data_IF_823080809078
#
_entry.id   IF_823080809078
#
_cell.length_a   1.000
_cell.length_b   1.000
_cell.length_c   1.000
_cell.angle_alpha   90.00
_cell.angle_beta   90.00
_cell.angle_gamma   90.00
#
_symmetry.space_group_name_H-M   'P 1'
#
loop_
_entity.id
_entity.type
_entity.pdbx_description
1 polymer ?
#
# COMPACT_ATOMS: atom_id res chain seq x y z
N UNK A 1 -16.01 -16.86 -27.95
CA UNK A 1 -14.71 -17.41 -27.40
C UNK A 1 -14.80 -17.27 -25.91
N UNK A 2 -14.53 -18.57 -24.97
CA UNK A 2 -14.22 -18.53 -23.60
C UNK A 2 -13.58 -16.95 -22.99
N UNK A 3 -14.06 -16.05 -21.79
CA UNK A 3 -13.10 -14.94 -21.75
C UNK A 3 -11.28 -15.32 -21.20
N UNK A 4 -10.59 -14.68 -21.69
CA UNK A 4 -9.37 -15.10 -21.26
C UNK A 4 -8.68 -15.07 -19.49
N UNK A 5 -9.72 -14.55 -18.67
CA UNK A 5 -9.35 -14.73 -17.43
C UNK A 5 -11.00 -15.63 -16.44
N UNK A 6 -10.38 -16.39 -15.93
CA UNK A 6 -11.60 -16.74 -14.70
C UNK A 6 -11.40 -15.71 -13.43
N UNK A 7 -12.70 -15.99 -13.41
CA UNK A 7 -13.19 -15.49 -12.12
C UNK A 7 -14.20 -16.24 -11.20
N UNK A 8 -13.57 -16.74 -9.54
CA UNK A 8 -14.48 -17.21 -9.05
C UNK A 8 -14.73 -17.25 -7.88
N UNK A 9 -16.41 -17.10 -7.44
CA UNK A 9 -16.55 -16.70 -6.38
C UNK A 9 -16.80 -17.99 -5.16
N UNK A 10 -16.39 -18.31 -4.50
CA UNK A 10 -16.68 -19.49 -3.22
C UNK A 10 -17.11 -18.49 -2.11
N UNK A 11 -17.83 -19.46 -0.55
CA UNK A 11 -18.48 -18.82 0.42
C UNK A 11 -17.38 -17.53 0.71
N UNK A 12 -17.32 -16.45 1.01
CA UNK A 12 -16.26 -15.87 1.72
C UNK A 12 -14.86 -15.29 1.19
N UNK A 13 -14.94 -15.76 -0.50
CA UNK A 13 -13.37 -15.24 -1.34
C UNK A 13 -13.96 -15.19 -2.82
N UNK A 14 -13.51 -14.54 -3.29
CA UNK A 14 -13.44 -14.10 -4.32
C UNK A 14 -12.02 -14.19 -5.06
N UNK A 15 -11.51 -14.67 -5.85
CA UNK A 15 -10.54 -15.25 -7.19
C UNK A 15 -10.18 -14.95 -8.36
N UNK A 16 -9.41 -14.17 -9.24
CA UNK A 16 -9.17 -13.99 -10.12
C UNK A 16 -8.29 -15.00 -10.63
N UNK A 17 -8.03 -15.26 -12.25
CA UNK A 17 -7.09 -15.76 -12.13
C UNK A 17 -6.68 -15.28 -14.20
N UNK A 18 -5.43 -14.79 -14.44
CA UNK A 18 -5.37 -14.22 -15.46
C UNK A 18 -4.33 -14.19 -16.67
N UNK A 19 -4.38 -14.01 -17.70
CA UNK A 19 -2.47 -14.08 -18.34
C UNK A 19 -2.25 -12.93 -18.09
N UNK A 20 -2.07 -11.45 -18.54
CA UNK A 20 -1.78 -10.44 -17.65
C UNK A 20 -2.82 -10.05 -16.43
N UNK A 21 -1.43 -9.10 -15.75
CA UNK A 21 -1.87 -8.05 -14.79
C UNK A 21 -2.88 -7.05 -14.80
N UNK A 22 -3.83 -7.29 -13.95
CA UNK A 22 -4.64 -5.84 -14.47
C UNK A 22 -4.64 -4.49 -14.04
N UNK A 23 -4.43 -3.70 -15.23
CA UNK A 23 -3.45 -2.30 -15.42
C UNK A 23 -4.85 -1.22 -15.03
N UNK A 24 -3.94 0.00 -14.16
CA UNK A 24 -4.85 1.01 -13.88
C UNK A 24 -5.98 1.61 -14.82
N UNK A 25 -5.76 1.75 -15.80
CA UNK A 25 -6.41 1.85 -17.16
C UNK A 25 -6.56 1.15 -17.98
N UNK A 26 -7.66 -0.42 -17.81
CA UNK A 26 -8.08 -1.26 -18.69
C UNK A 26 -8.29 -0.88 -19.92
N UNK A 27 -8.37 -1.69 -20.81
CA UNK A 27 -8.95 -1.51 -22.32
C UNK A 27 -9.21 -3.19 -22.80
N UNK A 28 -10.05 -3.17 -24.08
CA UNK A 28 -10.71 -4.00 -24.28
C UNK A 28 -11.53 -4.90 -23.05
N UNK A 29 -11.13 -6.66 -23.17
CA UNK A 29 -11.35 -7.35 -22.23
C UNK A 29 -10.87 -7.07 -20.86
N UNK A 30 -10.30 -6.60 -20.41
CA UNK A 30 -9.59 -6.20 -19.49
C UNK A 30 -10.63 -5.24 -18.70
N UNK A 31 -11.51 -4.41 -19.51
CA UNK A 31 -12.48 -3.54 -18.74
C UNK A 31 -13.65 -4.60 -18.31
N UNK A 32 -13.85 -5.39 -18.84
CA UNK A 32 -15.13 -6.99 -18.78
C UNK A 32 -14.51 -7.48 -17.36
N UNK A 33 -13.14 -8.10 -16.98
CA UNK A 33 -12.16 -8.50 -15.73
C UNK A 33 -12.12 -7.63 -15.10
N UNK A 34 -12.19 -6.25 -15.08
CA UNK A 34 -12.13 -5.69 -13.74
C UNK A 34 -13.44 -5.37 -13.19
N UNK A 35 -14.57 -5.08 -14.45
CA UNK A 35 -15.78 -5.44 -14.10
C UNK A 35 -16.77 -6.22 -13.70
N UNK A 36 -16.19 -7.58 -13.79
CA UNK A 36 -16.78 -9.08 -13.45
C UNK A 36 -15.45 -9.08 -11.99
N UNK A 37 -14.83 -8.97 -11.63
CA UNK A 37 -14.06 -8.49 -9.99
C UNK A 37 -14.84 -8.06 -9.38
N UNK A 38 -15.03 -7.02 -9.77
CA UNK A 38 -15.34 -5.85 -8.94
C UNK A 38 -17.67 -6.42 -8.70
N UNK A 39 -18.42 -7.02 -9.50
CA UNK A 39 -19.60 -7.57 -9.42
C UNK A 39 -19.00 -8.49 -8.39
N UNK A 40 -18.34 -9.78 -8.54
CA UNK A 40 -18.01 -10.49 -7.40
C UNK A 40 -17.46 -10.23 -6.43
N UNK A 41 -16.69 -8.68 -6.03
CA UNK A 41 -16.43 -8.85 -4.62
C UNK A 41 -17.66 -7.86 -3.99
N UNK A 42 -19.06 -7.76 -4.90
CA UNK A 42 -20.33 -7.00 -4.34
C UNK A 42 -21.21 -7.95 -3.86
N UNK A 43 -20.81 -9.47 -4.30
CA UNK A 43 -21.53 -10.66 -3.71
C UNK A 43 -20.70 -11.18 -2.31
N UNK A 44 -19.59 -10.57 -2.26
CA UNK A 44 -18.94 -10.69 -0.25
C UNK A 44 -20.06 -9.82 0.60
N UNK A 45 -20.10 -10.34 1.44
CA UNK A 45 -21.04 -10.01 2.74
C UNK A 45 -19.93 -9.47 3.47
N UNK A 46 -20.04 -8.09 3.57
CA UNK A 46 -19.16 -7.33 3.97
C UNK A 46 -19.48 -7.54 5.95
N UNK A 47 -18.55 -7.68 6.81
CA UNK A 47 -18.47 -7.91 8.61
C UNK A 47 -18.82 -6.81 9.08
N UNK A 48 -19.06 -6.55 10.54
CA UNK A 48 -19.68 -5.34 11.07
C UNK A 48 -17.82 -4.70 11.19
N UNK A 49 -16.93 -5.69 11.17
CA UNK A 49 -15.54 -4.89 11.03
C UNK A 49 -14.52 -4.92 9.75
N UNK A 50 -15.32 -5.07 8.77
CA UNK A 50 -14.38 -4.80 7.44
C UNK A 50 -13.22 -4.86 7.23
N UNK A 51 -13.10 -5.77 7.33
CA UNK A 51 -11.37 -6.20 7.17
C UNK A 51 -11.24 -6.97 6.26
N UNK A 52 -10.97 -6.21 5.28
CA UNK A 52 -10.22 -6.61 3.82
C UNK A 52 -8.91 -7.63 3.66
N UNK A 53 -8.92 -8.92 3.16
CA UNK A 53 -7.62 -9.69 2.81
C UNK A 53 -6.86 -9.78 1.53
N UNK A 54 -6.10 -8.93 1.30
CA UNK A 54 -5.96 -8.92 -0.68
C UNK A 54 -4.67 -9.94 -0.91
N UNK A 55 -4.82 -10.95 -1.58
CA UNK A 55 -3.21 -11.47 -2.20
C UNK A 55 -3.47 -11.44 -3.62
N UNK A 56 -1.83 -10.99 -4.01
CA UNK A 56 -1.60 -10.99 -5.32
C UNK A 56 -0.75 -11.97 -5.81
N UNK A 57 -0.97 -12.81 -6.68
CA UNK A 57 -0.02 -13.68 -7.27
C UNK A 57 0.69 -13.71 -8.76
N UNK A 58 2.14 -13.42 -8.78
CA UNK A 58 2.51 -13.38 -10.05
C UNK A 58 3.88 -14.10 -9.87
N UNK A 59 4.68 -14.91 -10.76
CA UNK A 59 5.93 -14.94 -10.96
C UNK A 59 6.73 -13.75 -10.04
N UNK A 60 8.42 -14.23 -9.67
CA UNK A 60 9.50 -13.22 -9.12
C UNK A 60 10.25 -13.27 -10.86
N UNK A 61 9.67 -12.86 -11.43
CA UNK A 61 10.48 -12.56 -12.87
C UNK A 61 11.07 -11.05 -12.72
N UNK A 62 10.96 -10.05 -11.27
CA UNK A 62 11.77 -8.97 -11.79
C UNK A 62 11.13 -8.06 -12.02
N UNK A 63 10.00 -8.07 -12.32
CA UNK A 63 8.81 -7.02 -12.95
C UNK A 63 8.72 -6.27 -11.60
N UNK A 64 8.65 -4.81 -12.32
CA UNK A 64 8.27 -3.77 -11.31
C UNK A 64 6.58 -4.22 -10.92
N UNK A 65 6.09 -4.14 -10.02
CA UNK A 65 4.70 -4.32 -9.14
C UNK A 65 4.71 -3.70 -7.56
N UNK A 66 3.73 -2.66 -7.84
CA UNK A 66 3.28 -1.92 -6.44
C UNK A 66 1.96 -3.30 -6.00
N UNK A 67 2.19 -4.17 -4.95
CA UNK A 67 1.21 -4.90 -4.46
C UNK A 67 0.14 -3.78 -4.60
N UNK A 68 -0.14 -2.72 -3.48
CA UNK A 68 -0.88 -2.20 -3.44
C UNK A 68 -2.23 -1.69 -4.57
N UNK A 69 -1.08 -1.24 -5.57
CA UNK A 69 -2.14 -0.97 -6.78
C UNK A 69 -2.65 -1.96 -7.59
N UNK A 70 -2.14 -3.18 -7.70
CA UNK A 70 -2.41 -4.17 -8.49
C UNK A 70 -3.78 -4.96 -7.72
N UNK A 71 -4.09 -4.62 -6.32
CA UNK A 71 -4.96 -4.98 -5.45
C UNK A 71 -5.84 -3.96 -5.21
N UNK A 72 -5.66 -3.06 -4.94
CA UNK A 72 -6.21 -1.81 -4.61
C UNK A 72 -7.35 -0.87 -5.64
N UNK A 73 -5.93 -0.40 -5.80
CA UNK A 73 -6.33 1.34 -6.98
C UNK A 73 -7.02 0.61 -8.22
N UNK A 74 -6.17 -0.22 -9.09
CA UNK A 74 -6.36 -1.00 -10.32
C UNK A 74 -7.71 -1.79 -10.56
N UNK A 75 -8.06 -2.04 -9.41
CA UNK A 75 -9.65 -2.57 -9.15
C UNK A 75 -10.51 -1.59 -8.86
N UNK A 76 -10.54 -0.90 -8.16
CA UNK A 76 -11.13 0.65 -8.21
C UNK A 76 -11.83 0.25 -6.42
N UNK A 77 -11.34 1.64 -5.39
CA UNK A 77 -12.05 1.43 -4.21
C UNK A 77 -13.29 1.17 -3.58
N UNK A 78 -14.39 1.73 -4.38
CA UNK A 78 -15.79 1.63 -4.65
C UNK A 78 -16.19 0.16 -3.93
N UNK A 79 -15.55 -0.81 -5.17
CA UNK A 79 -15.89 -2.00 -4.85
C UNK A 79 -15.33 -2.81 -3.25
N UNK A 80 -14.21 -2.51 -3.20
CA UNK A 80 -13.35 -2.46 -1.68
C UNK A 80 -13.66 -2.30 -0.63
N UNK A 81 -14.20 -0.58 -0.64
CA UNK A 81 -14.75 0.25 0.17
C UNK A 81 -15.47 -0.41 1.82
N UNK A 82 -16.77 -1.07 1.27
CA UNK A 82 -17.39 -1.92 2.58
C UNK A 82 -16.62 -3.04 3.07
N UNK A 83 -15.44 -3.64 2.44
CA UNK A 83 -14.72 -4.74 2.66
C UNK A 83 -13.31 -4.46 3.53
N UNK A 84 -13.06 -3.16 3.36
CA UNK A 84 -12.18 -2.54 3.87
C UNK A 84 -12.70 -1.44 4.61
N UNK A 85 -13.83 -1.12 5.84
CA UNK A 85 -14.29 -0.24 6.19
C UNK A 85 -13.01 0.11 7.15
N UNK A 86 -12.60 -0.83 8.31
CA UNK A 86 -11.85 -0.43 9.20
C UNK A 86 -10.14 -1.36 8.77
N UNK A 87 -9.96 -2.55 8.22
CA UNK A 87 -8.60 -3.14 7.87
C UNK A 87 -8.54 -3.30 6.46
N UNK A 88 -7.57 -2.92 6.25
CA UNK A 88 -6.59 -3.92 4.77
C UNK A 88 -5.78 -4.34 5.20
N UNK A 89 -5.56 -5.78 4.66
CA UNK A 89 -3.82 -6.59 4.60
C UNK A 89 -3.93 -6.65 3.33
N UNK A 90 -2.90 -6.93 2.92
CA UNK A 90 -2.35 -6.87 1.63
C UNK A 90 -1.37 -7.80 1.61
N UNK A 91 -0.78 -9.31 0.81
CA UNK A 91 0.68 -9.87 0.32
C UNK A 91 0.76 -9.66 -1.12
N UNK A 92 1.76 -10.11 -0.92
CA UNK A 92 2.52 -10.65 -2.40
C UNK A 92 2.93 -12.15 -2.17
N UNK A 93 2.78 -13.10 -2.94
CA UNK A 93 2.82 -14.37 -3.25
C UNK A 93 3.60 -14.11 -4.98
N UNK A 94 4.97 -15.32 -4.56
CA UNK A 94 5.29 -15.20 -5.99
C UNK A 94 5.10 -16.51 -6.85
N UNK A 95 3.94 -16.81 -6.45
CA UNK A 95 3.36 -18.04 -6.96
C UNK A 95 1.60 -17.95 -7.60
N UNK A 96 1.87 -18.90 -8.51
CA UNK A 96 0.15 -18.83 -8.90
C UNK A 96 -0.59 -20.20 -8.50
N UNK A 97 -1.34 -20.15 -8.08
CA UNK A 97 -2.45 -21.21 -8.10
C UNK A 97 -3.03 -21.63 -9.31
N UNK A 98 -3.39 -23.08 -9.66
CA UNK A 98 -4.26 -23.15 -10.45
C UNK A 98 -5.07 -22.98 -10.65
N UNK A 99 -5.71 -22.34 -11.93
CA UNK A 99 -6.54 -21.91 -12.31
C UNK A 99 -8.18 -23.43 -12.04
N UNK A 100 -9.42 -23.18 -11.29
CA UNK A 100 -10.20 -24.29 -11.23
C UNK A 100 -10.50 -24.81 -12.84
N UNK A 101 -10.50 -26.29 -12.59
CA UNK A 101 -10.92 -27.34 -13.88
C UNK A 101 -11.87 -26.97 -14.74
N UNK A 102 -11.95 -27.05 -15.55
CA UNK A 102 -12.85 -26.54 -17.09
C UNK A 102 -13.49 -25.51 -17.40
N UNK A 103 -12.85 -24.23 -16.80
CA UNK A 103 -12.98 -22.91 -16.81
C UNK A 103 -12.44 -22.05 -18.03
N UNK A 104 -11.80 -22.58 -18.94
CA UNK A 104 -11.53 -22.04 -20.05
C UNK A 104 -9.65 -21.95 -19.89
N UNK A 105 -9.05 -21.81 -19.19
CA UNK A 105 -8.00 -21.03 -18.65
C UNK A 105 -7.04 -22.15 -18.39
N UNK A 106 -6.12 -22.27 -19.28
CA UNK A 106 -4.66 -23.64 -19.06
C UNK A 106 -3.94 -22.93 -17.58
N UNK A 107 -3.52 -23.88 -16.91
CA UNK A 107 -2.44 -23.65 -16.29
C UNK A 107 -1.47 -22.56 -16.74
N UNK A 108 -0.40 -22.92 -17.77
CA UNK A 108 0.48 -22.08 -18.19
C UNK A 108 -0.01 -21.10 -18.87
N UNK A 109 -1.06 -20.50 -18.90
CA UNK A 109 -1.89 -19.45 -19.47
C UNK A 109 -1.96 -18.53 -18.15
N UNK A 110 -2.24 -18.91 -16.62
CA UNK A 110 -2.50 -17.63 -15.35
C UNK A 110 -0.83 -17.86 -15.25
N UNK A 111 -1.07 -16.26 -15.28
CA UNK A 111 0.21 -15.93 -14.97
C UNK A 111 0.03 -14.94 -13.73
N UNK A 112 -1.22 -14.43 -13.46
CA UNK A 112 -1.39 -13.43 -12.63
C UNK A 112 -2.60 -13.98 -11.45
N UNK A 113 -2.83 -14.23 -10.86
CA UNK A 113 -3.48 -14.13 -9.67
C UNK A 113 -4.11 -13.21 -8.30
N UNK A 114 -5.11 -12.65 -8.05
CA UNK A 114 -5.90 -12.07 -7.09
C UNK A 114 -6.78 -12.93 -6.28
N UNK A 115 -6.63 -13.03 -4.93
CA UNK A 115 -7.62 -13.23 -3.93
C UNK A 115 -8.10 -12.30 -3.14
N UNK A 116 -9.38 -12.01 -2.74
CA UNK A 116 -9.98 -11.27 -1.62
C UNK A 116 -10.91 -12.41 -1.02
N UNK A 117 -10.70 -11.94 0.42
CA UNK A 117 -11.41 -12.61 1.29
C UNK A 117 -11.33 -11.76 2.28
N UNK A 118 -12.62 -12.02 3.52
CA UNK A 118 -12.28 -11.46 4.91
C UNK A 118 -11.05 -11.95 5.42
N UNK A 119 -10.17 -11.10 6.35
CA UNK A 119 -9.42 -11.70 6.97
C UNK A 119 -9.76 -12.06 8.53
N UNK A 120 -9.23 -13.45 8.83
CA UNK A 120 -9.25 -14.50 9.80
C UNK A 120 -8.94 -13.24 10.97
N UNK A 121 -8.50 -14.13 12.14
CA UNK A 121 -7.50 -13.46 13.10
C UNK A 121 -6.41 -13.79 12.73
N UNK A 122 -5.72 -14.92 11.65
CA UNK A 122 -4.16 -14.67 11.62
C UNK A 122 -3.61 -13.97 10.42
N UNK A 123 -2.93 -12.95 11.44
CA UNK A 123 -2.44 -11.76 10.49
C UNK A 123 -1.67 -12.28 9.51
N UNK A 124 -1.43 -13.29 9.03
CA UNK A 124 -0.34 -13.45 7.88
C UNK A 124 0.02 -14.77 7.22
N UNK A 125 -0.21 -14.50 6.06
CA UNK A 125 -0.12 -15.70 4.90
C UNK A 125 0.89 -16.30 4.78
N UNK A 126 1.94 -15.70 4.20
CA UNK A 126 2.89 -16.00 3.38
C UNK A 126 4.22 -15.27 3.86
N UNK A 127 4.34 -14.12 4.77
CA UNK A 127 5.25 -13.02 5.22
C UNK A 127 5.25 -13.14 6.53
N UNK A 128 6.14 -13.18 7.35
CA UNK A 128 6.92 -12.85 9.12
C UNK A 128 7.84 -11.78 9.09
N UNK A 129 7.06 -11.12 9.81
CA UNK A 129 8.39 -9.39 9.97
C UNK A 129 9.83 -10.56 10.56
N UNK A 130 10.61 -9.62 9.75
CA UNK A 130 12.04 -9.93 10.45
C UNK A 130 12.59 -8.65 11.03
N UNK A 131 13.57 -8.52 10.85
CA UNK A 131 14.37 -6.99 11.26
C UNK A 131 13.90 -6.11 11.47
N UNK A 132 13.71 -5.50 12.72
CA UNK A 132 12.77 -4.25 12.56
C UNK A 132 13.70 -3.18 11.96
N UNK A 133 13.39 -2.74 11.07
CA UNK A 133 13.77 -1.51 9.75
C UNK A 133 13.60 0.15 10.72
N UNK A 134 11.84 0.56 11.30
CA UNK A 134 11.86 1.56 11.59
C UNK A 134 10.33 1.15 12.37
N UNK A 135 9.94 2.54 13.52
CA UNK A 135 8.89 2.58 13.86
C UNK A 135 8.84 3.94 14.34
N UNK A 136 7.30 4.18 14.36
CA UNK A 136 6.81 5.72 15.43
C UNK A 136 5.52 5.19 15.27
N UNK A 137 5.35 6.30 16.67
CA UNK A 137 3.93 6.46 17.62
C UNK A 137 3.32 7.64 17.68
N UNK A 138 2.05 7.54 17.11
CA UNK A 138 0.91 8.25 17.51
C UNK A 138 1.67 9.95 16.76
N UNK A 139 2.36 9.84 15.58
CA UNK A 139 3.12 10.75 14.83
C UNK A 139 1.46 11.68 14.66
N UNK A 140 1.26 13.02 14.25
CA UNK A 140 0.26 13.69 14.63
C UNK A 140 0.45 14.32 12.94
N UNK A 141 -0.89 13.95 11.86
CA UNK A 141 -0.99 14.26 10.48
C UNK A 141 -2.14 15.16 10.42
N UNK A 142 -2.24 16.08 9.86
CA UNK A 142 -3.48 16.88 9.21
C UNK A 142 -4.12 16.25 8.17
N UNK A 143 -3.57 15.90 6.95
CA UNK A 143 -4.24 14.85 6.04
C UNK A 143 -3.34 13.94 5.54
N UNK A 144 -4.14 13.03 4.95
CA UNK A 144 -3.79 11.54 4.62
C UNK A 144 -3.90 11.79 3.07
N UNK A 145 -4.75 12.52 1.95
CA UNK A 145 -4.99 12.40 0.88
C UNK A 145 -3.51 12.64 0.07
N UNK A 146 -2.37 13.31 0.76
CA UNK A 146 -1.07 13.11 -0.31
C UNK A 146 -0.13 12.48 0.63
N UNK A 147 1.42 11.95 -0.29
CA UNK A 147 2.27 11.66 0.54
C UNK A 147 2.94 12.66 1.33
N UNK A 148 2.81 13.86 0.55
CA UNK A 148 3.97 15.16 1.07
C UNK A 148 3.57 15.19 2.99
N UNK A 149 2.19 15.49 3.44
CA UNK A 149 2.29 15.94 4.73
C UNK A 149 2.47 14.46 5.72
N UNK A 150 2.35 13.41 4.97
CA UNK A 150 2.63 12.07 5.37
C UNK A 150 4.32 11.76 5.74
N UNK A 151 4.94 12.18 4.82
CA UNK A 151 6.64 12.30 4.99
C UNK A 151 6.78 13.58 6.19
N UNK A 152 6.79 14.19 5.91
CA UNK A 152 7.08 15.80 6.77
C UNK A 152 6.37 15.07 7.99
N UNK A 153 5.37 15.00 8.68
CA UNK A 153 5.47 14.69 10.04
C UNK A 153 6.19 13.83 10.35
N UNK A 154 6.51 12.97 9.67
CA UNK A 154 7.03 11.34 10.49
C UNK A 154 8.58 12.01 10.60
N UNK A 155 8.98 12.92 9.65
CA UNK A 155 10.10 13.63 9.75
C UNK A 155 10.48 14.51 10.87
N UNK A 156 9.41 15.18 11.37
CA UNK A 156 9.25 16.04 12.46
C UNK A 156 8.97 15.28 14.03
N UNK A 157 8.33 14.47 13.66
CA UNK A 157 7.94 13.91 14.90
C UNK A 157 8.46 12.55 15.29
N UNK A 158 8.68 11.72 14.34
CA UNK A 158 9.62 10.39 14.60
C UNK A 158 11.13 10.68 15.18
N UNK A 159 11.76 9.79 15.62
CA UNK A 159 13.13 9.55 15.78
C UNK A 159 13.77 8.72 14.32
N UNK A 160 14.82 8.79 13.72
CA UNK A 160 15.29 8.25 12.79
C UNK A 160 15.81 6.84 13.22
N UNK A 161 15.87 5.70 12.12
CA UNK A 161 15.96 4.64 12.27
C UNK A 161 17.48 4.24 12.82
N UNK A 162 17.77 3.37 13.31
CA UNK A 162 18.58 2.88 14.14
C UNK A 162 19.82 2.48 13.16
N UNK A 163 19.60 1.78 11.97
CA UNK A 163 19.88 1.46 10.78
C UNK A 163 19.65 2.19 9.36
N UNK A 164 20.43 1.86 8.49
CA UNK A 164 20.38 2.42 7.18
C UNK A 164 20.79 1.30 6.21
N UNK A 165 20.38 1.35 4.96
CA UNK A 165 20.42 0.42 3.96
C UNK A 165 20.97 0.99 2.82
N UNK A 166 21.87 0.69 1.88
CA UNK A 166 22.31 0.45 0.75
C UNK A 166 21.75 -0.06 -0.54
N UNK A 167 21.10 -0.79 -0.04
CA UNK A 167 19.98 -1.50 -1.12
C UNK A 167 18.41 -1.99 -0.53
N UNK A 168 17.21 -1.42 -1.60
CA UNK A 168 16.36 -2.05 -0.98
C UNK A 168 16.02 -3.56 -0.67
N UNK A 169 15.01 -3.78 0.12
CA UNK A 169 15.19 -5.15 0.66
C UNK A 169 13.11 -5.43 0.95
N UNK A 170 13.19 -6.45 0.26
CA UNK A 170 11.94 -6.66 0.62
C UNK A 170 11.18 -6.10 2.28
N UNK A 171 9.86 -5.60 2.49
CA UNK A 171 9.80 -5.33 3.82
C UNK A 171 8.12 -5.14 4.06
N UNK A 172 7.97 -5.28 5.32
CA UNK A 172 6.91 -6.02 6.02
C UNK A 172 6.47 -4.38 6.81
N UNK A 173 5.27 -4.01 6.30
CA UNK A 173 4.39 -2.58 7.43
C UNK A 173 2.98 -3.35 8.36
N UNK A 174 3.21 -2.94 9.12
CA UNK A 174 2.18 -2.74 10.05
C UNK A 174 1.67 -1.22 10.17
N UNK A 175 0.63 -0.60 10.25
CA UNK A 175 -0.13 0.70 10.50
C UNK A 175 -1.19 0.19 10.92
N UNK A 176 -1.27 1.76 12.26
CA UNK A 176 -2.54 2.18 12.74
C UNK A 176 -2.81 3.39 12.64
N UNK A 177 -3.92 3.58 12.11
CA UNK A 177 -4.09 5.01 11.52
C UNK A 177 -5.48 5.54 12.71
N UNK A 178 -5.45 6.26 13.45
CA UNK A 178 -6.75 6.74 14.75
C UNK A 178 -7.24 7.99 13.47
N UNK A 179 -8.90 7.83 13.37
CA UNK A 179 -9.45 9.33 13.08
C UNK A 179 -9.89 9.88 14.35
N UNK A 180 -9.02 11.12 14.55
CA UNK A 180 -9.35 11.76 15.74
C UNK A 180 -10.09 12.95 15.47
N UNK A 181 -11.01 13.07 14.27
CA UNK A 181 -11.83 13.89 14.01
C UNK A 181 -12.96 14.05 14.57
N UNK A 182 -13.78 15.63 14.70
CA UNK A 182 -14.85 15.49 15.78
C UNK A 182 -16.66 15.27 14.96
N UNK A 183 -16.05 15.76 13.59
CA UNK A 183 -17.04 15.79 12.19
C UNK A 183 -16.73 14.67 11.20
N UNK A 184 -17.87 13.38 11.29
CA UNK A 184 -17.82 12.25 10.32
C UNK A 184 -16.67 11.46 10.05
N UNK A 185 -16.75 10.65 10.85
CA UNK A 185 -15.50 9.36 10.51
C UNK A 185 -14.88 9.30 9.10
N UNK A 186 -14.02 8.93 8.86
CA UNK A 186 -13.72 7.92 8.02
C UNK A 186 -14.48 6.84 7.20
N UNK A 187 -15.22 6.93 6.10
CA UNK A 187 -15.81 6.16 5.25
C UNK A 187 -15.17 4.79 5.17
N UNK A 188 -14.11 4.95 5.14
CA UNK A 188 -13.09 3.28 4.28
C UNK A 188 -11.78 3.66 4.28
N UNK A 189 -10.90 2.58 5.27
CA UNK A 189 -9.30 3.09 4.97
C UNK A 189 -8.98 2.57 3.50
N UNK A 190 -9.58 2.44 2.87
CA UNK A 190 -9.26 2.00 1.27
C UNK A 190 -8.92 3.39 0.96
N UNK A 191 -9.65 4.26 0.61
CA UNK A 191 -9.52 5.78 0.00
C UNK A 191 -8.16 6.24 0.68
N UNK A 192 -7.60 5.78 1.84
CA UNK A 192 -6.45 6.40 2.56
C UNK A 192 -5.22 5.92 2.28
N UNK A 193 -5.38 4.36 2.09
CA UNK A 193 -4.14 3.59 2.11
C UNK A 193 -3.02 4.49 1.18
N UNK A 194 -3.61 4.72 0.13
CA UNK A 194 -2.33 4.41 -1.01
C UNK A 194 -1.26 5.78 -0.85
N UNK A 195 -1.61 6.94 -0.35
CA UNK A 195 -1.07 8.43 -0.50
C UNK A 195 -0.40 8.35 1.06
N UNK A 196 -1.52 7.62 2.21
CA UNK A 196 -0.16 7.30 3.74
C UNK A 196 0.58 6.21 3.25
N UNK A 197 0.32 5.27 2.93
CA UNK A 197 1.73 4.55 2.44
C UNK A 197 3.25 4.65 1.74
N UNK A 198 2.57 5.63 0.60
CA UNK A 198 3.67 6.30 -0.37
C UNK A 198 4.32 7.70 0.45
N UNK A 199 3.57 7.91 1.56
CA UNK A 199 4.39 9.26 2.40
C UNK A 199 5.15 8.41 3.48
N UNK A 200 4.29 6.83 4.25
CA UNK A 200 5.30 6.40 5.35
C UNK A 200 6.67 5.76 4.71
N UNK A 201 6.30 5.11 3.24
CA UNK A 201 7.32 4.92 2.70
C UNK A 201 8.74 5.46 2.79
N UNK A 202 7.93 6.53 1.79
CA UNK A 202 9.18 7.53 1.60
C UNK A 202 9.75 8.48 2.57
N UNK A 203 9.48 8.48 3.71
CA UNK A 203 9.88 8.53 5.00
C UNK A 203 11.10 8.39 5.62
N UNK A 204 11.22 6.83 5.55
CA UNK A 204 12.20 5.89 5.09
C UNK A 204 13.01 5.74 4.10
N UNK A 205 13.61 6.73 3.34
CA UNK A 205 14.13 6.59 1.94
C UNK A 205 15.00 7.69 1.90
N UNK A 206 16.72 8.08 1.88
CA UNK A 206 17.07 9.54 1.58
C UNK A 206 16.73 9.76 -0.23
N UNK A 207 16.78 11.22 -0.20
CA UNK A 207 15.96 11.57 -1.92
C UNK A 207 17.91 11.52 -2.12
N UNK A 208 18.11 11.12 -3.47
CA UNK A 208 19.65 11.21 -3.96
C UNK A 208 19.05 11.65 -5.62
N UNK A 209 20.42 11.51 -6.44
CA UNK A 209 20.02 12.67 -7.70
C UNK A 209 19.85 13.97 -8.15
N UNK A 210 19.57 14.17 -7.01
CA UNK A 210 19.72 15.77 -7.13
C UNK A 210 20.08 16.50 -5.55
N UNK A 211 20.57 17.74 -5.48
CA UNK A 211 20.16 18.63 -4.72
C UNK A 211 19.14 19.36 -3.40
N UNK A 212 18.12 18.39 -4.16
CA UNK A 212 16.64 18.33 -3.59
C UNK A 212 16.03 19.90 -3.97
N UNK A 213 16.80 20.56 -4.43
CA UNK A 213 16.52 22.02 -4.09
C UNK A 213 15.08 22.51 -5.00
N UNK A 214 15.06 22.20 -6.34
CA UNK A 214 13.81 22.01 -6.64
C UNK A 214 12.73 21.80 -6.44
N UNK A 215 12.83 20.00 -5.64
CA UNK A 215 11.67 19.36 -5.30
C UNK A 215 11.24 20.07 -3.72
N UNK A 216 11.97 20.65 -3.17
CA UNK A 216 11.78 21.34 -1.54
C UNK A 216 10.58 22.77 -1.93
N UNK A 217 11.47 23.45 -3.09
CA UNK A 217 10.66 24.75 -3.03
C UNK A 217 9.29 24.74 -4.09
N UNK A 218 9.23 22.88 -4.56
CA UNK A 218 7.56 22.81 -4.90
C UNK A 218 6.72 22.26 -4.08
N UNK A 219 7.16 21.51 -3.39
CA UNK A 219 6.77 21.32 -2.04
C UNK A 219 6.24 22.16 -0.79
N UNK A 220 7.43 23.58 -1.14
CA UNK A 220 6.96 24.95 -0.24
C UNK A 220 5.43 25.29 -1.07
N UNK A 221 5.82 25.51 -2.17
CA UNK A 221 4.64 25.89 -3.29
C UNK A 221 2.75 25.08 -2.94
N UNK A 222 3.30 23.91 -2.07
CA UNK A 222 2.11 22.89 -2.09
C UNK A 222 1.82 23.37 -0.60
N UNK A 223 2.40 24.36 0.07
CA UNK A 223 2.45 24.18 1.24
C UNK A 223 2.18 23.27 2.46
N UNK A 224 3.27 22.46 1.94
CA UNK A 224 4.11 21.68 3.03
C UNK A 224 4.72 21.93 3.88
N UNK A 225 5.22 22.98 3.81
CA UNK A 225 6.70 23.81 4.98
C UNK A 225 7.41 24.58 3.94
N UNK A 226 8.51 25.20 4.51
CA UNK A 226 9.21 25.88 3.94
C UNK A 226 10.81 24.80 3.31
N UNK A 227 11.20 25.49 2.32
CA UNK A 227 12.15 24.58 1.09
C UNK A 227 13.31 24.49 2.15
N UNK A 228 13.56 25.38 2.69
CA UNK A 228 15.18 24.62 3.44
C UNK A 228 14.64 23.18 4.53
N UNK A 229 13.96 23.55 5.32
CA UNK A 229 13.19 22.15 5.88
C UNK A 229 13.23 21.73 5.28
N UNK A 230 12.55 21.38 4.22
CA UNK A 230 11.90 20.04 3.39
C UNK A 230 13.10 19.53 2.53
N UNK A 231 13.97 20.29 2.12
CA UNK A 231 15.59 19.96 1.97
C UNK A 231 16.57 19.16 2.60
N UNK A 232 16.35 19.47 3.81
CA UNK A 232 17.07 18.83 5.25
C UNK A 232 16.28 17.37 5.18
N UNK A 233 15.23 17.81 5.16
CA UNK A 233 14.06 16.21 5.34
C UNK A 233 14.48 15.21 4.07
N UNK A 234 15.01 15.85 3.24
CA UNK A 234 15.22 14.68 1.84
C UNK A 234 16.31 14.25 1.78
N UNK A 235 17.50 15.36 2.59
CA UNK A 235 18.65 15.07 1.78
C UNK A 235 19.13 14.31 3.65
N UNK A 236 18.35 14.09 4.67
CA UNK A 236 18.64 13.21 5.80
C UNK A 236 18.94 11.83 5.76
N UNK A 237 19.96 11.56 5.22
CA UNK A 237 20.66 9.89 5.04
C UNK A 237 20.20 9.54 6.27
N UNK A 238 20.45 9.71 7.31
CA UNK A 238 19.98 8.94 8.73
C UNK A 238 18.68 8.34 8.67
N UNK A 239 17.39 8.55 7.96
CA UNK A 239 16.29 7.83 7.82
C UNK A 239 16.16 7.06 6.05
N UNK A 240 17.85 6.61 5.49
CA UNK A 240 17.38 5.48 4.36
C UNK A 240 17.51 4.45 4.65
N UNK A 241 16.61 3.81 5.76
CA UNK A 241 16.78 2.60 6.51
C UNK A 241 15.98 1.71 4.68
N UNK A 242 15.09 2.38 4.01
CA UNK A 242 14.91 1.34 2.80
C UNK A 242 16.02 1.90 1.66
N UNK A 243 17.01 2.39 2.11
CA UNK A 243 18.12 2.81 0.88
C UNK A 243 17.52 4.06 0.36
N UNK A 244 18.59 4.82 -0.67
CA UNK A 244 18.78 6.30 -0.88
C UNK A 244 18.17 6.17 -2.82
N UNK A 245 17.27 6.43 -3.15
CA UNK A 245 17.04 6.66 -4.33
C UNK A 245 16.95 8.19 -4.93
N UNK A 246 15.84 8.40 -6.09
CA UNK A 246 15.20 9.71 -6.76
C UNK A 246 13.94 9.82 -6.47
N UNK A 247 13.77 10.19 -5.21
CA UNK A 247 12.65 9.96 -4.08
C UNK A 247 11.19 10.64 -4.73
N UNK A 248 11.67 12.18 -4.89
CA UNK A 248 11.01 13.07 -5.31
C UNK A 248 11.57 13.45 -6.89
N UNK A 249 10.62 13.92 -7.69
CA UNK A 249 11.25 14.70 -8.92
C UNK A 249 10.32 15.35 -9.17
N UNK A 250 10.31 16.71 -9.94
CA UNK A 250 9.63 17.83 -10.54
C UNK A 250 8.93 16.88 -11.35
N UNK A 251 7.41 17.59 -11.05
CA UNK A 251 5.83 16.79 -12.45
C UNK A 251 5.49 17.75 -12.11
N UNK A 252 5.36 18.12 -14.02
CA UNK A 252 4.57 19.37 -14.48
C UNK A 252 4.67 20.74 -14.14
N UNK A 253 3.94 21.75 -14.22
CA UNK A 253 4.35 22.97 -13.90
C UNK A 253 4.62 23.39 -12.52
N UNK A 254 4.23 23.00 -11.19
CA UNK A 254 4.14 23.24 -9.99
C UNK A 254 4.26 22.16 -8.99
N UNK A 255 4.08 20.92 -9.40
CA UNK A 255 3.70 19.28 -8.84
C UNK A 255 5.25 18.67 -8.42
N UNK A 256 4.99 17.93 -7.54
CA UNK A 256 6.04 16.33 -7.38
C UNK A 256 5.23 15.23 -7.71
N UNK A 257 6.41 14.43 -8.12
CA UNK A 257 6.34 12.96 -8.32
C UNK A 257 6.86 12.30 -7.36
N UNK A 258 6.55 11.41 -6.46
CA UNK A 258 6.96 10.82 -5.16
C UNK A 258 7.21 9.12 -5.90
N UNK A 259 8.36 8.88 -5.74
CA UNK A 259 8.83 7.50 -5.78
C UNK A 259 9.26 6.74 -4.93
N UNK A 260 8.19 6.28 -4.14
CA UNK A 260 9.10 5.42 -2.69
C UNK A 260 9.13 3.91 -3.68
N UNK A 261 9.82 2.82 -2.93
CA UNK A 261 10.19 1.63 -3.14
C UNK A 261 8.96 0.70 -2.79
N UNK A 262 8.12 0.96 -2.84
CA UNK A 262 6.57 0.60 -2.69
C UNK A 262 6.14 -1.02 -3.51
N UNK A 263 7.28 -1.11 -4.30
CA UNK A 263 7.38 -2.49 -5.32
C UNK A 263 8.25 -2.86 -4.52
N UNK A 264 8.79 -2.81 -3.18
CA UNK A 264 9.13 -3.79 -2.20
C UNK A 264 8.09 -4.28 -1.00
N UNK A 265 7.19 -3.19 -1.22
CA UNK A 265 6.17 -3.65 0.21
C UNK A 265 5.85 -5.33 -0.26
N UNK A 266 6.03 -6.27 0.27
CA UNK A 266 4.94 -7.47 -0.23
C UNK A 266 4.60 -7.86 1.10
N UNK A 267 3.90 -7.29 2.15
CA UNK A 267 2.83 -7.04 2.68
C UNK A 267 2.48 -5.64 3.47
N UNK A 268 1.43 -5.89 3.67
CA UNK A 268 0.76 -4.76 4.96
C UNK A 268 -0.41 -4.74 5.59
N UNK A 269 -0.25 -4.15 6.65
CA UNK A 269 -1.70 -4.81 7.52
C UNK A 269 -1.69 -3.39 8.12
N UNK A 270 -3.05 -2.50 7.38
CA UNK A 270 -3.55 -1.35 8.07
C UNK A 270 -4.92 -1.79 8.65
N UNK A 271 -5.05 -0.77 9.66
CA UNK A 271 -5.93 -0.62 10.30
C UNK A 271 -6.60 0.92 10.83
N UNK A 272 -7.75 1.04 10.72
CA UNK A 272 -8.56 2.15 11.35
C UNK A 272 -9.53 2.53 12.08
N UNK A 273 -9.14 3.14 13.04
CA UNK A 273 -9.50 3.35 14.45
C UNK A 273 -10.17 4.71 14.70
N UNK A 274 -11.44 4.64 14.97
CA UNK A 274 -11.87 6.36 15.70
C UNK A 274 -11.20 6.79 17.71
N UNK A 275 -10.31 7.71 17.37
CA UNK A 275 -9.46 8.09 18.75
C UNK A 275 -10.66 9.37 19.28
N UNK A 276 -10.13 9.94 20.51
CA UNK A 276 -10.64 10.97 20.68
C UNK A 276 -10.04 12.09 20.62
N UNK A 277 -10.63 13.35 20.48
CA UNK A 277 -10.25 14.60 19.81
C UNK A 277 -9.01 14.81 20.92
N UNK A 278 -7.72 15.21 19.67
CA UNK A 278 -6.91 15.60 20.96
C UNK A 278 -6.14 16.84 20.63
N UNK A 279 -6.36 18.00 21.69
CA UNK A 279 -6.69 19.49 21.93
C UNK A 279 -5.12 19.93 21.62
N UNK A 280 -4.25 19.01 21.78
CA UNK A 280 -2.35 19.33 21.19
C UNK A 280 -2.00 19.91 19.82
N UNK A 281 -3.18 19.71 18.56
CA UNK A 281 -2.51 20.26 17.43
C UNK A 281 -3.64 20.11 16.56
N UNK A 282 -3.46 20.87 15.11
CA UNK A 282 -4.60 20.81 14.44
C UNK A 282 -4.90 19.28 13.32
N UNK A 283 -4.24 18.43 14.19
CA UNK A 283 -4.15 17.32 13.56
C UNK A 283 -5.36 16.12 13.55
N UNK A 284 -6.05 15.96 12.26
CA UNK A 284 -7.03 14.79 12.38
C UNK A 284 -7.05 13.86 12.30
N UNK A 285 -5.44 12.97 12.51
CA UNK A 285 -5.11 11.58 12.35
C UNK A 285 -3.82 11.48 12.84
N UNK A 286 -3.72 10.40 13.70
CA UNK A 286 -2.76 9.91 14.03
C UNK A 286 -1.92 8.47 13.18
N UNK A 287 -0.90 8.28 13.28
CA UNK A 287 0.05 7.60 12.52
C UNK A 287 0.62 6.84 13.67
N UNK A 288 0.76 5.04 14.06
CA UNK A 288 1.44 4.58 14.65
C UNK A 288 2.04 3.71 13.57
N UNK A 289 3.33 3.11 13.37
CA UNK A 289 3.81 2.28 12.15
C UNK A 289 5.07 1.43 12.68
N UNK A 290 5.11 0.03 12.30
CA UNK A 290 5.97 -0.55 12.40
C UNK A 290 6.79 -1.27 11.15
N UNK A 291 7.84 -0.84 10.44
CA UNK A 291 8.42 -1.86 9.04
C UNK A 291 9.69 -1.94 9.79
N UNK A 292 9.74 -3.62 8.96
CA UNK A 292 10.68 -4.92 8.98
C UNK A 292 10.95 -5.26 7.79
N UNK A 293 12.06 -5.54 7.56
CA UNK A 293 12.75 -6.87 6.70
C UNK A 293 11.53 -7.78 6.48
N UNK A 294 11.03 -8.41 5.21
CA UNK A 294 10.25 -9.77 4.84
C UNK A 294 10.83 -10.90 4.76
N UNK A 295 9.90 -11.60 6.21
CA UNK A 295 10.77 -13.22 5.58
C UNK A 295 9.64 -14.19 4.85
N UNK A 296 10.14 -14.56 4.02
CA UNK A 296 8.86 -15.67 3.63
C UNK A 296 8.83 -16.43 4.54
N UNK A 297 7.50 -17.04 4.75
CA UNK A 297 7.57 -18.60 5.27
C UNK A 297 7.47 -19.90 4.60
N UNK A 298 8.16 -20.36 4.69
CA UNK A 298 8.30 -21.48 3.84
C UNK A 298 7.70 -22.40 4.17
N UNK A 299 7.28 -22.61 5.59
CA UNK A 299 6.39 -23.91 5.85
C UNK A 299 4.97 -24.02 5.19
N UNK A 300 4.11 -22.98 4.49
CA UNK A 300 3.34 -23.01 3.86
C UNK A 300 3.16 -23.11 2.32
N UNK A 301 4.30 -23.53 1.54
CA UNK A 301 4.32 -24.30 0.13
C UNK A 301 3.74 -25.29 0.02
N UNK A 302 3.08 -26.43 1.21
CA UNK A 302 2.39 -27.74 1.29
C UNK A 302 1.03 -27.22 0.84
#
# INVERSE_FOLDING_TARGET
MPDPYVVRTTPGIVELWSPVRLPFEPRGWLIDMRNDLRRALHSLSPTPNGHLHAVYGAANDGAFVDTENVLLYNVGGTALRPLGRNAVTFERRYQVPSPPVGDGLQNDQALHYHRYSEAGDAPTEFWRPGRQLGAFFDVPVNVLDKPAPVFKAIREYAAPPSDTASTPTQFYIDVQITDTRQSRSAGSVVSIIKPALDGIISAYHGHGGSDGSDEARRLELSEVGTADALRDHLLDGRWAALGTRRLVRPFGAAGVQWNPADEFCVFARISLSTGEAVADTDARWRLTAKLSEAKFDESKES
#
